data_IF_327485216772
#
_entry.id   IF_327485216772
#
_cell.length_a   1.000
_cell.length_b   1.000
_cell.length_c   1.000
_cell.angle_alpha   90.00
_cell.angle_beta   90.00
_cell.angle_gamma   90.00
#
_symmetry.space_group_name_H-M   'P 1'
#
loop_
_entity.id
_entity.type
_entity.pdbx_description
1 polymer ?
#
# COMPACT_ATOMS: atom_id res chain seq x y z
N UNK A 1 -1.55 4.68 27.92
CA UNK A 1 -0.89 5.31 26.35
C UNK A 1 -0.94 4.77 25.71
N UNK A 2 -1.41 6.24 24.30
CA UNK A 2 -1.65 5.86 22.98
C UNK A 2 0.10 5.86 22.67
N UNK A 3 0.02 4.59 22.29
CA UNK A 3 1.30 4.03 20.88
C UNK A 3 0.68 4.24 20.00
N UNK A 4 1.44 5.05 19.43
CA UNK A 4 1.29 6.30 18.25
C UNK A 4 1.71 5.23 17.21
N UNK A 5 0.69 4.79 16.12
CA UNK A 5 0.78 4.69 14.99
C UNK A 5 1.61 5.41 13.95
N UNK A 6 2.72 4.89 13.29
CA UNK A 6 3.40 5.99 12.27
C UNK A 6 2.69 5.15 10.69
N UNK A 7 2.37 6.61 10.40
CA UNK A 7 1.21 6.64 9.17
C UNK A 7 2.30 6.68 8.26
N UNK A 8 2.31 6.23 6.63
CA UNK A 8 3.25 6.70 5.44
C UNK A 8 2.14 7.04 4.65
N UNK A 9 2.13 8.32 4.00
CA UNK A 9 1.65 8.73 2.81
C UNK A 9 2.63 8.16 1.06
N UNK A 10 1.42 7.26 0.29
CA UNK A 10 2.71 7.13 -0.68
C UNK A 10 1.84 8.35 -1.81
N UNK A 11 2.50 8.88 -2.45
CA UNK A 11 1.67 10.12 -3.16
C UNK A 11 2.72 10.24 -4.73
N UNK A 12 1.93 9.79 -5.80
CA UNK A 12 2.63 10.07 -6.96
C UNK A 12 3.24 11.63 -7.35
N UNK A 13 3.72 11.98 -8.39
CA UNK A 13 4.05 13.32 -8.66
C UNK A 13 2.67 14.81 -8.25
N UNK A 14 2.08 14.66 -9.11
CA UNK A 14 0.57 15.07 -8.87
C UNK A 14 -0.23 15.63 -7.35
N UNK A 15 0.53 14.67 -6.65
CA UNK A 15 -0.24 15.04 -5.27
C UNK A 15 0.98 15.26 -3.96
N UNK A 16 2.23 14.84 -4.40
CA UNK A 16 2.98 14.89 -3.38
C UNK A 16 3.17 16.22 -2.58
N UNK A 17 2.95 17.33 -2.92
CA UNK A 17 2.98 18.72 -2.31
C UNK A 17 1.74 18.99 -1.56
N UNK A 18 -0.08 17.93 -1.79
CA UNK A 18 -0.89 18.12 -1.30
C UNK A 18 -1.07 17.15 0.30
N UNK A 19 -0.41 15.94 -0.57
CA UNK A 19 -0.02 14.88 0.74
C UNK A 19 0.86 15.21 1.75
N UNK A 20 1.95 15.76 1.67
CA UNK A 20 3.29 17.12 2.28
C UNK A 20 2.47 17.76 3.44
N UNK A 21 1.17 18.65 3.21
CA UNK A 21 0.54 19.34 3.88
C UNK A 21 -0.21 18.98 5.28
N UNK A 22 -0.49 17.94 5.13
CA UNK A 22 -0.61 16.47 6.42
C UNK A 22 0.56 16.32 7.55
N UNK A 23 1.72 16.97 7.50
CA UNK A 23 2.53 16.65 8.33
C UNK A 23 2.99 14.97 8.14
N UNK A 24 2.83 14.13 7.28
CA UNK A 24 3.38 13.16 7.57
C UNK A 24 4.26 12.96 6.88
N UNK A 25 5.39 11.77 6.89
CA UNK A 25 6.03 10.95 5.96
C UNK A 25 5.50 11.10 4.92
N UNK A 26 5.91 11.24 3.76
CA UNK A 26 5.22 10.50 2.51
C UNK A 26 6.70 9.92 1.43
N UNK A 27 6.36 8.85 1.12
CA UNK A 27 7.10 8.12 0.25
C UNK A 27 6.67 8.45 -1.71
N UNK A 28 7.33 9.21 -2.27
CA UNK A 28 6.99 9.63 -3.48
C UNK A 28 7.64 8.61 -4.41
N UNK A 29 5.87 8.16 -4.70
CA UNK A 29 5.93 7.31 -5.63
C UNK A 29 6.14 8.05 -7.23
N UNK A 30 7.34 8.30 -7.83
CA UNK A 30 8.17 8.84 -8.48
C UNK A 30 9.27 7.89 -9.25
N UNK A 31 9.47 7.02 -8.93
CA UNK A 31 10.55 6.07 -8.86
C UNK A 31 10.22 5.05 -9.64
N UNK A 32 11.02 4.48 -11.08
CA UNK A 32 11.22 3.02 -11.35
C UNK A 32 12.09 2.15 -11.39
N UNK A 33 12.30 0.78 -11.72
CA UNK A 33 13.45 -0.24 -11.84
C UNK A 33 13.26 0.15 -13.16
N UNK A 34 14.27 0.93 -14.65
CA UNK A 34 13.73 0.47 -15.56
C UNK A 34 15.01 -0.18 -16.35
N UNK A 35 14.56 -0.54 -17.83
CA UNK A 35 16.07 -1.37 -18.26
C UNK A 35 17.36 -1.44 -17.75
N UNK A 36 18.15 -2.63 -17.80
CA UNK A 36 19.29 -2.56 -17.81
C UNK A 36 19.66 -2.12 -16.32
N UNK A 37 18.92 -2.35 -14.92
CA UNK A 37 18.24 -1.48 -14.36
C UNK A 37 19.01 -0.03 -13.68
N UNK A 38 18.33 0.38 -14.58
CA UNK A 38 18.66 1.99 -14.34
C UNK A 38 17.35 3.06 -13.14
N UNK A 39 17.85 4.23 -12.71
CA UNK A 39 16.99 4.43 -11.93
C UNK A 39 16.24 5.30 -12.90
N UNK A 40 14.80 5.23 -13.20
CA UNK A 40 13.97 6.20 -13.84
C UNK A 40 13.44 6.89 -12.57
N UNK A 41 12.87 8.41 -12.88
CA UNK A 41 12.54 9.66 -11.99
C UNK A 41 11.05 9.97 -12.63
N UNK A 42 10.24 9.97 -12.73
CA UNK A 42 8.91 11.03 -13.05
C UNK A 42 9.40 12.22 -12.90
N UNK A 43 8.96 13.29 -13.40
CA UNK A 43 9.00 15.12 -12.95
C UNK A 43 8.21 15.10 -11.96
N UNK A 44 9.31 15.51 -10.68
CA UNK A 44 8.79 15.84 -9.37
C UNK A 44 9.23 17.31 -9.14
N UNK A 45 8.90 18.24 -8.69
CA UNK A 45 8.61 19.41 -8.32
C UNK A 45 10.05 19.62 -7.51
N UNK A 46 10.92 20.69 -7.53
CA UNK A 46 12.33 20.54 -6.96
C UNK A 46 12.13 20.32 -5.66
N UNK A 47 10.84 21.29 -5.19
CA UNK A 47 11.10 21.88 -3.79
C UNK A 47 10.77 20.48 -2.68
N UNK A 48 10.01 19.20 -2.90
CA UNK A 48 9.94 18.14 -2.86
C UNK A 48 10.94 17.55 -2.18
N UNK A 49 11.58 17.24 -1.31
CA UNK A 49 12.44 16.98 -0.48
C UNK A 49 12.16 16.24 0.93
N UNK A 50 12.89 15.18 1.35
CA UNK A 50 12.73 14.07 2.86
C UNK A 50 11.39 13.27 2.20
N UNK A 51 11.52 12.38 3.61
CA UNK A 51 10.46 10.95 3.26
C UNK A 51 10.85 9.95 2.32
N UNK A 52 10.39 9.40 1.92
CA UNK A 52 10.78 7.89 1.56
C UNK A 52 10.65 8.51 -0.28
N UNK A 53 11.78 7.26 -0.35
CA UNK A 53 11.31 7.03 -2.15
C UNK A 53 10.61 5.77 -2.32
N UNK A 54 9.79 5.85 -2.89
CA UNK A 54 8.64 4.78 -3.77
C UNK A 54 9.03 4.54 -5.07
N UNK A 55 9.51 3.40 -5.15
CA UNK A 55 10.05 2.59 -6.51
C UNK A 55 9.06 1.35 -7.03
N UNK A 56 8.18 1.30 -8.09
CA UNK A 56 7.82 0.93 -8.93
C UNK A 56 8.81 -0.12 -9.57
N UNK A 57 8.76 -1.35 -10.23
CA UNK A 57 9.16 -2.33 -11.41
C UNK A 57 8.12 -2.16 -13.10
N UNK A 58 7.66 -1.36 -12.71
CA UNK A 58 6.98 -1.55 -14.33
C UNK A 58 7.37 -1.36 -15.33
N UNK A 59 7.57 -2.02 -16.38
CA UNK A 59 8.16 -1.93 -17.80
C UNK A 59 9.70 -2.47 -17.46
N UNK A 60 9.33 -2.98 -16.29
CA UNK A 60 11.46 -3.66 -16.22
C UNK A 60 11.64 -4.98 -16.70
N UNK A 61 12.38 -5.40 -17.50
CA UNK A 61 13.24 -6.31 -18.52
C UNK A 61 13.51 -7.65 -17.69
N UNK A 62 14.04 -7.56 -16.55
CA UNK A 62 14.92 -8.54 -16.00
C UNK A 62 16.15 -8.65 -15.80
N UNK A 63 17.25 -7.87 -16.38
CA UNK A 63 18.36 -7.64 -17.14
C UNK A 63 19.20 -7.14 -16.64
N UNK A 64 20.15 -6.97 -16.53
CA UNK A 64 21.17 -6.03 -16.02
C UNK A 64 21.89 -6.42 -14.24
N UNK A 65 22.42 -5.47 -13.57
CA UNK A 65 22.97 -5.55 -12.25
C UNK A 65 22.92 -5.03 -11.27
N UNK A 66 22.27 -5.47 -10.06
CA UNK A 66 21.64 -4.60 -9.01
C UNK A 66 22.69 -3.84 -8.14
N UNK A 67 23.89 -4.09 -8.49
CA UNK A 67 24.98 -3.36 -7.78
C UNK A 67 24.78 -1.91 -7.91
N UNK A 68 25.12 -1.24 -9.21
CA UNK A 68 25.05 0.02 -9.65
C UNK A 68 23.71 0.81 -9.66
N UNK A 69 22.92 0.07 -9.81
CA UNK A 69 21.33 0.27 -9.72
C UNK A 69 21.20 0.60 -8.25
N UNK A 70 21.27 -0.07 -6.85
CA UNK A 70 21.23 0.32 -5.80
C UNK A 70 22.00 1.39 -5.52
N UNK A 71 23.25 1.65 -5.84
CA UNK A 71 23.96 2.83 -6.07
C UNK A 71 22.87 4.13 -6.65
N UNK A 72 22.86 4.00 -8.17
CA UNK A 72 21.98 5.43 -7.95
C UNK A 72 20.69 5.56 -7.14
N UNK A 73 19.95 4.66 -6.58
CA UNK A 73 18.96 4.82 -5.90
C UNK A 73 19.41 5.32 -4.27
N UNK A 74 20.32 5.15 -3.75
CA UNK A 74 21.34 5.69 -2.72
C UNK A 74 21.55 6.70 -2.84
N UNK A 75 22.28 7.49 -4.00
CA UNK A 75 22.67 8.82 -4.58
C UNK A 75 20.97 9.79 -5.17
N UNK A 76 20.42 9.22 -5.40
CA UNK A 76 19.35 10.28 -5.28
C UNK A 76 18.48 10.50 -4.73
N UNK A 77 18.25 9.35 -3.66
CA UNK A 77 17.93 9.50 -2.07
C UNK A 77 18.43 10.33 -1.51
N UNK A 78 19.81 10.58 -1.29
CA UNK A 78 21.02 11.74 -0.84
C UNK A 78 20.64 12.92 -1.56
N UNK A 79 20.27 13.28 -2.59
CA UNK A 79 20.08 14.54 -3.34
C UNK A 79 18.75 15.05 -2.97
N UNK A 80 17.55 14.23 -2.40
CA UNK A 80 16.35 14.36 -2.22
C UNK A 80 15.81 14.35 -0.58
N UNK A 81 17.20 13.78 -0.01
CA UNK A 81 17.13 14.10 1.02
C UNK A 81 16.31 12.85 1.71
N UNK A 82 15.84 12.19 1.15
CA UNK A 82 14.73 10.85 1.93
C UNK A 82 15.85 9.73 2.91
N UNK A 83 15.07 9.44 3.73
CA UNK A 83 15.46 8.46 5.32
C UNK A 83 14.85 7.13 4.74
N UNK A 84 14.27 6.83 3.56
CA UNK A 84 13.79 5.60 3.61
C UNK A 84 13.80 5.12 2.52
N UNK A 85 12.93 3.75 1.92
CA UNK A 85 13.14 3.40 0.44
C UNK A 85 11.54 2.26 0.64
N UNK A 86 10.97 2.42 -0.09
CA UNK A 86 9.93 1.68 -0.21
C UNK A 86 9.61 1.08 -1.79
N UNK A 87 10.01 -0.65 -1.94
CA UNK A 87 9.57 -0.85 -2.98
C UNK A 87 8.37 -1.67 -3.06
N UNK A 88 7.29 -1.38 -4.35
CA UNK A 88 6.11 -1.38 -4.58
C UNK A 88 6.22 -2.53 -5.97
N UNK A 89 6.72 -3.58 -5.82
CA UNK A 89 7.38 -4.41 -6.68
C UNK A 89 6.27 -5.66 -6.83
N UNK A 90 5.22 -5.24 -8.05
CA UNK A 90 4.38 -6.67 -7.49
C UNK A 90 4.28 -7.36 -9.00
N UNK A 91 3.63 -8.38 -8.86
CA UNK A 91 3.70 -9.67 -9.98
C UNK A 91 5.05 -10.61 -9.38
N UNK A 92 5.02 -11.71 -10.48
CA UNK A 92 5.62 -12.97 -9.55
C UNK A 92 7.15 -12.45 -9.05
N UNK A 93 7.81 -12.52 -8.24
CA UNK A 93 9.48 -12.29 -7.76
C UNK A 93 9.97 -12.93 -8.81
N UNK A 94 10.82 -11.80 -9.02
CA UNK A 94 11.98 -11.99 -10.52
C UNK A 94 13.46 -11.87 -9.99
N UNK A 95 13.86 -12.87 -9.79
CA UNK A 95 15.79 -12.89 -9.37
C UNK A 95 16.32 -11.67 -9.13
N UNK A 96 16.42 -11.05 -10.04
CA UNK A 96 17.28 -9.33 -9.70
C UNK A 96 16.47 -8.57 -9.26
N UNK A 97 15.15 -8.43 -9.04
CA UNK A 97 14.32 -7.53 -8.40
C UNK A 97 14.58 -8.18 -6.65
N UNK A 98 14.71 -9.70 -6.31
CA UNK A 98 15.20 -9.92 -5.01
C UNK A 98 16.25 -9.81 -4.97
N UNK A 99 17.72 -9.25 -5.73
CA UNK A 99 19.06 -9.11 -5.39
C UNK A 99 19.13 -7.56 -5.24
N UNK A 100 18.50 -6.75 -5.82
CA UNK A 100 18.05 -5.28 -5.47
C UNK A 100 17.54 -5.19 -4.20
N UNK A 101 16.13 -5.93 -4.23
CA UNK A 101 15.62 -5.97 -2.32
C UNK A 101 17.41 -6.28 -1.58
N UNK A 102 17.32 -7.60 -1.58
CA UNK A 102 18.87 -7.75 -0.49
C UNK A 102 19.86 -6.72 -0.61
N UNK A 103 20.32 -5.80 -1.23
CA UNK A 103 21.21 -5.03 -1.89
C UNK A 103 20.82 -4.13 -1.38
N UNK A 104 19.81 -3.26 -1.55
CA UNK A 104 18.93 -2.33 -0.76
C UNK A 104 18.87 -2.61 0.69
N UNK A 105 18.64 -3.54 1.16
CA UNK A 105 18.26 -4.30 2.61
C UNK A 105 19.53 -4.23 3.35
N UNK A 106 20.78 -4.26 2.82
CA UNK A 106 22.49 -4.24 3.34
C UNK A 106 22.54 -2.93 3.71
N UNK A 107 22.16 -1.98 2.46
CA UNK A 107 23.00 -0.83 2.21
C UNK A 107 22.06 0.21 3.26
N UNK A 108 20.83 0.17 3.24
CA UNK A 108 19.45 1.11 4.21
C UNK A 108 20.09 0.62 5.91
N UNK A 109 19.84 -0.59 5.90
CA UNK A 109 20.20 -1.23 7.38
C UNK A 109 21.70 -0.35 7.80
N UNK A 110 22.38 -0.47 7.50
CA UNK A 110 23.52 0.80 7.76
C UNK A 110 23.57 2.21 8.09
N UNK A 111 22.50 2.46 7.97
CA UNK A 111 22.29 4.22 7.30
C UNK A 111 21.42 4.18 8.42
N UNK A 112 20.68 2.86 9.06
CA UNK A 112 19.28 3.06 10.03
C UNK A 112 17.90 3.42 9.10
N UNK A 113 17.63 3.62 7.74
CA UNK A 113 16.79 3.72 6.86
C UNK A 113 15.73 2.69 7.00
N UNK A 114 14.55 2.90 7.25
CA UNK A 114 13.05 1.38 6.95
C UNK A 114 13.23 1.48 5.20
N UNK A 115 13.55 0.11 4.83
CA UNK A 115 12.95 -0.73 3.41
C UNK A 115 11.96 -1.09 3.72
N UNK A 116 10.63 -0.82 2.82
CA UNK A 116 9.33 -1.12 2.91
C UNK A 116 9.59 -2.53 1.64
N UNK A 117 8.81 -3.30 1.80
CA UNK A 117 8.85 -4.14 0.49
C UNK A 117 7.43 -5.05 0.44
N UNK A 118 6.60 -5.34 -0.85
CA UNK A 118 5.66 -6.26 -1.11
C UNK A 118 5.80 -7.41 -0.25
N UNK A 119 4.96 -7.97 -0.10
CA UNK A 119 4.39 -9.34 0.97
C UNK A 119 5.20 -10.63 -0.24
N UNK A 120 5.45 -10.51 -1.56
CA UNK A 120 5.95 -11.33 -1.96
C UNK A 120 7.73 -11.44 -2.01
N UNK A 121 7.91 -10.09 -1.59
CA UNK A 121 9.52 -9.79 -1.22
C UNK A 121 10.31 -10.17 -0.09
N UNK A 122 9.00 -10.00 0.94
CA UNK A 122 9.15 -10.24 2.34
C UNK A 122 10.26 -11.21 2.90
N UNK A 123 9.88 -12.26 2.43
CA UNK A 123 11.31 -13.64 2.53
C UNK A 123 12.53 -13.18 1.63
N UNK A 124 12.84 -11.97 0.89
CA UNK A 124 15.00 -12.22 0.69
C UNK A 124 15.06 -11.04 1.29
N UNK A 125 14.87 -9.94 2.86
CA UNK A 125 15.26 -9.47 3.60
C UNK A 125 14.77 -8.91 4.77
N UNK A 126 15.25 -9.73 5.89
CA UNK A 126 15.70 -9.65 7.12
C UNK A 126 15.26 -8.30 7.85
N UNK A 127 15.73 -7.59 7.49
CA UNK A 127 16.04 -5.98 7.88
C UNK A 127 14.71 -5.51 7.24
N UNK A 128 13.70 -6.02 6.16
CA UNK A 128 13.14 -5.30 5.15
C UNK A 128 12.15 -5.07 6.38
N UNK A 129 11.10 -4.35 6.48
CA UNK A 129 9.54 -4.63 6.66
C UNK A 129 8.83 -4.56 5.20
N UNK A 130 7.77 -5.54 5.73
CA UNK A 130 6.74 -5.81 4.98
C UNK A 130 5.33 -5.26 4.82
N UNK A 131 5.09 -4.76 3.47
CA UNK A 131 3.82 -4.67 3.68
C UNK A 131 2.71 -5.76 3.53
N UNK A 132 1.83 -5.38 4.13
CA UNK A 132 0.85 -6.63 4.31
C UNK A 132 -1.01 -5.85 3.56
N UNK A 133 -1.45 -6.60 2.43
CA UNK A 133 -2.73 -5.57 2.31
C UNK A 133 -3.23 -5.87 3.02
N UNK A 134 -4.22 -4.75 3.29
CA UNK A 134 -5.78 -4.80 4.13
C UNK A 134 -7.08 -4.79 3.07
N UNK A 135 -6.54 -5.25 1.58
CA UNK A 135 -7.60 -5.76 1.07
C UNK A 135 -8.12 -7.11 0.66
N UNK A 136 -8.99 -7.40 1.31
CA UNK A 136 -9.49 -8.64 1.59
C UNK A 136 -10.97 -8.87 0.83
N UNK A 137 -11.38 -9.72 0.08
CA UNK A 137 -12.67 -9.61 -0.20
C UNK A 137 -13.32 -11.40 0.51
N UNK A 138 -12.34 -12.00 1.30
CA UNK A 138 -12.64 -13.00 2.10
C UNK A 138 -11.65 -13.01 3.14
N UNK A 139 -12.39 -14.09 4.16
CA UNK A 139 -11.63 -14.41 5.61
C UNK A 139 -11.54 -13.32 6.53
N UNK A 140 -10.64 -13.69 7.51
CA UNK A 140 -10.41 -12.38 8.46
C UNK A 140 -8.84 -11.48 8.42
N UNK A 141 -9.50 -10.24 8.38
CA UNK A 141 -8.11 -9.32 8.71
C UNK A 141 -6.96 -9.56 9.75
N UNK A 142 -7.83 -9.81 10.90
CA UNK A 142 -7.04 -9.58 12.02
C UNK A 142 -6.27 -11.17 12.08
N UNK A 143 -7.15 -11.98 11.15
CA UNK A 143 -6.08 -13.25 11.27
C UNK A 143 -4.89 -13.54 10.24
N UNK A 144 -5.43 -12.70 9.46
CA UNK A 144 -4.04 -12.53 8.58
C UNK A 144 -2.92 -11.75 8.94
N UNK A 145 -3.64 -10.36 9.22
CA UNK A 145 -2.24 -9.96 9.88
C UNK A 145 -1.73 -10.75 11.13
N UNK A 146 -2.14 -11.84 11.97
CA UNK A 146 -1.66 -12.48 12.97
C UNK A 146 -0.72 -13.72 12.84
N UNK A 147 -1.33 -13.78 11.55
CA UNK A 147 -0.42 -14.91 10.68
C UNK A 147 1.13 -14.43 9.95
N UNK A 148 0.98 -12.73 9.45
CA UNK A 148 2.06 -12.16 8.83
C UNK A 148 2.97 -12.08 10.03
N UNK A 149 2.38 -11.71 10.82
CA UNK A 149 3.41 -11.35 12.47
C UNK A 149 4.09 -12.35 12.87
N UNK A 150 3.21 -13.64 12.96
CA UNK A 150 4.28 -14.83 13.06
C UNK A 150 5.32 -15.23 12.08
N UNK A 151 4.93 -15.24 10.70
CA UNK A 151 5.79 -15.45 9.77
C UNK A 151 7.05 -14.71 9.52
N UNK A 152 6.87 -13.51 9.98
CA UNK A 152 7.82 -12.27 9.81
C UNK A 152 8.21 -11.80 10.97
N UNK A 153 7.68 -11.69 11.98
CA UNK A 153 7.63 -10.46 13.03
C UNK A 153 7.21 -9.83 13.33
N UNK A 154 6.73 -9.65 14.33
CA UNK A 154 5.80 -8.33 14.48
C UNK A 154 6.19 -6.92 14.05
N UNK A 155 7.70 -6.84 14.51
CA UNK A 155 8.54 -5.38 14.09
C UNK A 155 8.59 -4.66 12.63
N UNK A 156 8.43 -6.08 12.35
CA UNK A 156 8.69 -5.89 10.34
C UNK A 156 7.28 -6.39 9.57
N UNK A 157 6.03 -6.35 9.87
CA UNK A 157 4.93 -5.97 9.61
C UNK A 157 4.58 -4.53 9.43
N UNK A 158 4.22 -4.23 7.78
CA UNK A 158 3.97 -2.70 8.33
C UNK A 158 2.07 -3.47 6.96
N UNK A 159 1.09 -2.37 7.81
CA UNK A 159 -0.15 -2.79 7.05
C UNK A 159 0.03 -1.28 5.54
N UNK A 160 -0.54 -2.36 4.53
CA UNK A 160 -1.33 -1.38 3.38
C UNK A 160 -2.41 -0.94 3.63
N UNK A 161 -2.73 0.13 3.88
CA UNK A 161 -4.07 0.21 3.86
C UNK A 161 -4.42 0.36 1.94
N UNK A 162 -5.44 -0.02 1.97
CA UNK A 162 -6.83 0.05 0.85
C UNK A 162 -7.86 0.84 0.82
N UNK A 163 -8.20 1.32 -0.06
CA UNK A 163 -9.94 1.60 -0.08
C UNK A 163 -10.22 0.83 -0.94
N UNK A 164 -10.83 -0.41 -0.39
CA UNK A 164 -11.49 -0.86 -1.53
C UNK A 164 -12.77 -0.44 -2.44
N UNK A 165 -13.08 -0.77 -3.67
CA UNK A 165 -14.95 -0.55 -4.12
C UNK A 165 -14.68 -1.13 -5.05
N UNK A 166 -15.51 -2.53 -4.70
CA UNK A 166 -15.32 -3.74 -5.30
C UNK A 166 -17.07 -4.10 -6.02
N UNK A 167 -17.61 -4.64 -6.47
CA UNK A 167 -18.90 -5.64 -7.14
C UNK A 167 -18.45 -7.02 -7.89
N UNK A 168 -18.80 -7.55 -7.02
CA UNK A 168 -18.41 -8.63 -7.08
C UNK A 168 -20.08 -9.56 -7.99
N UNK A 169 -19.64 -10.08 -8.95
CA UNK A 169 -20.57 -11.30 -9.66
C UNK A 169 -21.29 -12.31 -8.72
N UNK A 170 -21.87 -13.02 -7.91
CA UNK A 170 -22.18 -14.32 -8.02
C UNK A 170 -22.61 -15.52 -8.45
N UNK A 171 -22.03 -16.27 -8.22
CA UNK A 171 -21.41 -17.02 -7.88
C UNK A 171 -19.64 -15.97 -7.91
N UNK A 172 -18.80 -15.83 -7.41
CA UNK A 172 -17.51 -15.17 -7.54
C UNK A 172 -16.45 -16.08 -7.00
N UNK A 173 -16.15 -17.14 -7.69
CA UNK A 173 -15.20 -18.47 -7.59
C UNK A 173 -14.00 -18.08 -7.74
N UNK A 174 -13.53 -16.76 -7.96
CA UNK A 174 -12.41 -16.27 -8.11
C UNK A 174 -12.32 -15.37 -7.05
N UNK A 175 -12.90 -15.05 -6.27
CA UNK A 175 -13.32 -14.14 -4.91
C UNK A 175 -12.48 -12.50 -5.51
N UNK A 176 -12.97 -12.63 -6.86
CA UNK A 176 -12.43 -11.14 -7.28
C UNK A 176 -13.42 -10.06 -7.84
N UNK A 177 -13.42 -9.24 -6.90
CA UNK A 177 -14.71 -7.89 -7.71
C UNK A 177 -14.36 -7.31 -9.34
N UNK A 178 -15.32 -6.45 -9.60
CA UNK A 178 -14.88 -5.41 -10.75
C UNK A 178 -14.73 -4.18 -9.79
N UNK A 179 -13.34 -3.76 -10.08
CA UNK A 179 -13.52 -2.02 -9.26
C UNK A 179 -14.09 -1.54 -9.56
N UNK A 180 -14.84 -0.52 -8.64
CA UNK A 180 -15.33 0.69 -8.84
C UNK A 180 -14.58 1.97 -8.94
N UNK A 181 -14.93 3.24 -9.95
CA UNK A 181 -14.86 4.53 -8.87
C UNK A 181 -15.55 5.00 -8.03
N UNK A 182 -15.07 5.85 -6.96
CA UNK A 182 -15.78 6.25 -5.98
C UNK A 182 -17.66 6.81 -6.22
N UNK A 183 -17.07 7.30 -7.80
CA UNK A 183 -18.26 7.96 -8.68
C UNK A 183 -19.70 6.91 -8.97
N UNK A 184 -18.79 5.31 -9.16
CA UNK A 184 -19.57 4.45 -9.77
C UNK A 184 -20.37 3.95 -8.45
N UNK A 185 -19.23 3.63 -7.40
CA UNK A 185 -19.70 2.97 -5.74
C UNK A 185 -21.15 4.09 -5.44
N UNK A 186 -20.53 5.08 -5.40
CA UNK A 186 -21.93 6.70 -5.37
C UNK A 186 -23.28 6.41 -6.13
N UNK A 187 -23.01 6.38 -7.24
CA UNK A 187 -24.48 6.36 -8.24
C UNK A 187 -25.24 5.02 -7.97
N UNK A 188 -24.56 3.75 -7.88
CA UNK A 188 -25.27 2.17 -6.85
C UNK A 188 -26.18 2.39 -5.89
N UNK A 189 -25.07 3.28 -4.86
CA UNK A 189 -25.76 3.68 -3.88
C UNK A 189 -26.99 4.59 -3.78
N UNK A 190 -26.90 5.42 -4.97
CA UNK A 190 -28.31 6.19 -5.09
C UNK A 190 -29.22 5.77 -5.56
N UNK A 191 -29.23 5.14 -6.59
CA UNK A 191 -29.86 4.69 -7.32
C UNK A 191 -30.89 3.22 -6.85
N UNK A 192 -30.16 2.80 -6.02
CA UNK A 192 -30.32 1.13 -5.74
C UNK A 192 -30.55 1.59 -3.99
N UNK A 193 -30.57 2.28 -3.24
CA UNK A 193 -31.26 3.01 -1.51
C UNK A 193 -31.00 1.81 -0.92
N UNK A 194 -29.32 0.54 -1.17
CA UNK A 194 -29.47 -0.50 -0.07
C UNK A 194 -29.11 0.06 0.96
N UNK A 195 -29.23 -1.35 1.71
CA UNK A 195 -28.97 -1.53 3.82
C UNK A 195 -27.57 -1.86 3.01
N UNK A 196 -26.42 -0.92 4.20
CA UNK A 196 -25.31 -0.84 4.27
C UNK A 196 -25.17 -1.85 5.29
N UNK A 197 -23.94 -2.75 5.00
CA UNK A 197 -23.77 -3.48 6.32
C UNK A 197 -22.24 -3.24 6.66
N UNK A 198 -21.65 -4.11 8.04
CA UNK A 198 -20.44 -3.22 8.14
C UNK A 198 -19.11 -5.26 8.15
N UNK A 199 -18.30 -5.67 7.80
CA UNK A 199 -17.91 -6.72 7.75
C UNK A 199 -17.05 -6.60 9.21
N UNK A 200 -17.20 -7.25 10.19
CA UNK A 200 -15.82 -7.19 11.19
C UNK A 200 -14.91 -7.79 10.78
N UNK A 201 -14.89 -8.75 9.98
CA UNK A 201 -13.56 -10.00 9.65
C UNK A 201 -13.01 -9.03 8.50
N UNK A 202 -13.46 -8.31 7.60
CA UNK A 202 -13.17 -7.97 6.55
C UNK A 202 -12.35 -6.48 7.05
N UNK A 203 -13.22 -5.50 7.94
CA UNK A 203 -13.51 -4.46 8.97
C UNK A 203 -13.71 -3.36 7.07
N UNK A 204 -14.64 -3.69 6.47
CA UNK A 204 -15.25 -3.12 5.13
C UNK A 204 -16.67 -3.30 5.26
N UNK A 205 -17.40 -2.36 4.49
CA UNK A 205 -18.96 -1.71 4.53
C UNK A 205 -19.09 -3.00 3.17
N UNK A 206 -20.25 -3.46 3.15
CA UNK A 206 -20.96 -4.28 1.86
C UNK A 206 -22.71 -3.97 2.12
N UNK A 207 -22.68 -4.47 0.55
CA UNK A 207 -24.30 -4.33 0.55
C UNK A 207 -24.85 -5.62 -0.29
N UNK A 208 -25.36 -5.85 -0.87
CA UNK A 208 -26.08 -7.09 -2.14
C UNK A 208 -27.33 -6.21 -2.79
N UNK A 209 -27.13 -6.29 -3.71
CA UNK A 209 -28.49 -5.98 -4.94
C UNK A 209 -28.22 -7.03 -6.19
N UNK A 210 -29.47 -7.28 -6.78
CA UNK A 210 -30.03 -8.14 -7.73
C UNK A 210 -29.77 -6.77 -9.05
N UNK A 211 -29.08 -7.30 -10.15
CA UNK A 211 -29.44 -7.00 -11.32
C UNK A 211 -29.95 -7.90 -12.59
N UNK A 212 -30.85 -7.11 -12.80
CA UNK A 212 -31.75 -7.70 -14.00
C UNK A 212 -31.27 -8.38 -15.31
N UNK A 213 -29.98 -8.07 -15.50
CA UNK A 213 -29.23 -8.54 -16.52
C UNK A 213 -28.55 -9.59 -16.04
N UNK A 214 -27.87 -9.53 -14.74
CA UNK A 214 -26.90 -10.98 -14.47
C UNK A 214 -27.16 -11.40 -13.73
N UNK A 215 -27.61 -10.71 -12.83
CA UNK A 215 -28.04 -11.63 -11.44
C UNK A 215 -27.82 -11.10 -9.80
N UNK A 216 -27.31 -11.83 -9.30
CA UNK A 216 -26.78 -11.47 -7.66
C UNK A 216 -25.57 -10.52 -7.60
N UNK A 217 -25.72 -10.05 -7.20
CA UNK A 217 -24.71 -9.20 -6.80
C UNK A 217 -23.95 -8.53 -5.22
N UNK A 218 -22.89 -8.72 -5.21
CA UNK A 218 -22.46 -8.19 -3.36
C UNK A 218 -21.56 -7.26 -3.71
N UNK A 219 -21.27 -5.70 -3.52
CA UNK A 219 -20.05 -4.71 -3.55
C UNK A 219 -19.88 -4.59 -1.89
N UNK A 220 -18.38 -4.63 -2.30
CA UNK A 220 -17.64 -4.43 -1.17
C UNK A 220 -16.68 -2.84 -0.72
N UNK A 221 -16.73 -2.33 0.02
CA UNK A 221 -15.92 -0.58 -0.20
C UNK A 221 -15.88 -0.39 1.39
N UNK A 222 -14.24 0.45 1.39
CA UNK A 222 -14.05 1.23 2.53
C UNK A 222 -14.38 2.62 2.33
N UNK A 223 -14.83 3.30 3.55
CA UNK A 223 -14.25 4.81 4.14
C UNK A 223 -13.73 4.88 5.69
N UNK A 224 -13.60 6.02 5.47
CA UNK A 224 -12.98 6.46 6.89
C UNK A 224 -12.74 5.51 7.76
N UNK A 225 -13.78 5.34 8.54
CA UNK A 225 -14.28 4.11 9.61
C UNK A 225 -14.02 2.80 9.48
N UNK A 226 -14.32 2.53 8.03
CA UNK A 226 -13.48 1.38 8.08
C UNK A 226 -12.10 1.09 7.93
N UNK A 227 -11.28 2.11 7.39
CA UNK A 227 -9.88 1.92 7.19
C UNK A 227 -9.21 2.40 8.75
N UNK A 228 -10.09 3.17 9.64
CA UNK A 228 -9.72 3.21 11.14
C UNK A 228 -9.61 2.00 11.66
N UNK A 229 -10.89 1.29 11.60
CA UNK A 229 -11.10 0.16 12.60
C UNK A 229 -9.55 -0.83 11.80
N UNK A 230 -9.04 -0.86 10.48
CA UNK A 230 -8.38 -1.80 9.83
C UNK A 230 -6.99 -0.76 10.92
N UNK A 231 -6.64 -0.01 10.92
CA UNK A 231 -5.70 0.74 11.60
C UNK A 231 -5.66 0.55 13.00
N UNK A 232 -7.12 0.66 13.39
CA UNK A 232 -6.91 -0.64 14.86
C UNK A 232 -6.71 -1.90 15.12
N UNK A 233 -7.12 -2.93 14.39
CA UNK A 233 -7.08 -4.20 14.42
C UNK A 233 -5.30 -4.41 14.39
N UNK A 234 -4.52 -3.99 13.31
CA UNK A 234 -3.37 -3.80 13.43
C UNK A 234 -2.68 -3.45 14.16
N UNK A 235 -3.30 -2.24 15.29
CA UNK A 235 -2.82 -2.24 16.08
C UNK A 235 -2.53 -2.77 17.35
N UNK A 236 -3.97 -3.16 17.49
CA UNK A 236 -4.42 -4.86 18.58
C UNK A 236 -2.92 -5.92 18.51
N UNK A 237 -2.62 -5.96 17.81
CA UNK A 237 -1.63 -6.51 17.26
C UNK A 237 -0.12 -6.32 17.36
N UNK A 238 0.04 -5.33 17.65
CA UNK A 238 1.17 -4.42 17.98
C UNK A 238 1.63 -4.11 16.52
N UNK A 239 1.63 -4.39 15.81
CA UNK A 239 1.93 -3.83 13.92
C UNK A 239 1.59 -2.20 14.41
N UNK A 240 2.32 -1.21 13.95
CA UNK A 240 2.70 0.01 14.32
C UNK A 240 2.45 0.60 12.91
N UNK A 241 3.02 0.26 11.68
CA UNK A 241 3.18 0.91 10.69
C UNK A 241 2.07 0.82 9.91
N UNK A 242 1.87 1.99 9.21
CA UNK A 242 1.00 1.83 7.92
C UNK A 242 1.23 2.63 6.86
N UNK A 243 0.79 2.02 6.06
CA UNK A 243 1.09 3.13 4.52
C UNK A 243 -0.26 3.36 3.73
N UNK A 244 -0.47 4.54 3.39
CA UNK A 244 -1.89 4.77 2.37
C UNK A 244 -1.46 5.43 1.50
N UNK A 245 -2.15 5.10 0.14
CA UNK A 245 -2.02 5.60 -1.10
C UNK A 245 -2.90 7.10 -0.91
N UNK A 246 -2.20 8.26 -0.81
CA UNK A 246 -2.82 9.60 -0.66
C UNK A 246 -3.85 9.53 -1.87
N UNK A 247 -3.38 9.40 -3.08
CA UNK A 247 -5.29 9.39 -4.42
C UNK A 247 -6.11 8.65 -3.99
N UNK A 248 -5.68 7.79 -2.89
CA UNK A 248 -7.02 7.05 -2.65
C UNK A 248 -8.29 7.32 -1.92
N UNK A 249 -7.60 8.07 -0.89
CA UNK A 249 -7.83 8.90 0.76
C UNK A 249 -7.53 10.22 0.83
N UNK A 250 -7.52 10.68 -0.46
CA UNK A 250 -7.36 12.45 -0.13
C UNK A 250 -8.96 13.16 0.32
N UNK A 251 -10.12 12.78 -0.27
CA UNK A 251 -11.28 12.71 0.45
C UNK A 251 -12.08 12.43 1.93
N UNK A 252 -10.67 11.48 2.41
CA UNK A 252 -10.75 10.94 3.61
C UNK A 252 -9.94 11.01 4.60
N UNK A 253 -8.57 11.42 4.18
CA UNK A 253 -7.51 11.55 5.29
C UNK A 253 -7.57 12.52 6.41
N UNK A 254 -8.66 13.22 6.19
CA UNK A 254 -8.78 14.30 7.81
C UNK A 254 -9.94 13.79 8.75
N UNK A 255 -11.00 13.02 8.31
CA UNK A 255 -11.62 11.97 9.04
C UNK A 255 -10.86 10.66 9.34
N UNK A 256 -10.25 10.11 8.48
CA UNK A 256 -9.19 9.39 9.09
C UNK A 256 -8.19 9.67 10.70
N UNK A 257 -7.66 10.82 10.28
CA UNK A 257 -6.68 11.72 11.11
C UNK A 257 -6.99 11.96 12.04
N UNK A 258 -8.67 12.41 12.37
CA UNK A 258 -9.86 12.87 13.91
C UNK A 258 -9.93 11.43 14.34
N UNK A 259 -9.51 10.34 14.15
CA UNK A 259 -9.75 9.52 14.96
C UNK A 259 -9.09 8.81 16.00
#
# INVERSE_FOLDING_TARGET
MQLNSTLILTAPPAHSRAALRFGLPVAHAAYRVGGGPHLFRANMPISVRGGLMALDCVGFDGRGEAGPFCQEVLRECSARGYDGILCDFEGRPMPLLAEIVRTLAGLTQKRGWPLYVTETYGGYADSAKVLISSALSGGSLAQRLAEAAQRYGQGRVALAIERVAEDFYLPSPSGQGQPLSQEELRRLMDERSPSIFFSTELCAHYFTYMSRENGAHFVLFDDAGSIRKKLQVARGLGIRQAVLSYPQIEDLLEDILAG
#
